data_IF_420997731347
#
_entry.id   IF_420997731347
#
_cell.length_a   1.000
_cell.length_b   1.000
_cell.length_c   1.000
_cell.angle_alpha   90.00
_cell.angle_beta   90.00
_cell.angle_gamma   90.00
#
_symmetry.space_group_name_H-M   'P 1'
#
loop_
_entity.id
_entity.type
_entity.pdbx_description
1 polymer ?
#
# COMPACT_ATOMS: atom_id res chain seq x y z
N UNK A 1 -1.24 14.02 39.17
CA UNK A 1 -2.80 14.42 39.35
C UNK A 1 -3.07 15.80 38.67
N UNK A 2 -4.08 15.61 37.79
CA UNK A 2 -4.58 17.27 37.13
C UNK A 2 -5.66 16.59 36.21
N UNK A 3 -7.25 16.50 36.52
CA UNK A 3 -8.32 16.41 35.67
C UNK A 3 -8.98 17.47 35.17
N UNK A 4 -9.40 17.94 34.15
CA UNK A 4 -10.06 18.86 33.44
C UNK A 4 -10.68 17.87 32.43
N UNK A 5 -12.31 17.38 32.52
CA UNK A 5 -13.40 17.88 33.08
C UNK A 5 -14.09 17.72 31.27
N UNK A 6 -14.46 16.93 30.42
CA UNK A 6 -15.63 16.77 29.96
C UNK A 6 -16.16 17.79 29.22
N UNK A 7 -16.78 17.92 27.92
CA UNK A 7 -18.17 18.23 27.52
C UNK A 7 -18.52 17.16 26.39
N UNK A 8 -19.75 17.10 26.80
CA UNK A 8 -20.63 16.06 26.11
C UNK A 8 -21.85 16.97 25.35
N UNK A 9 -22.48 16.08 24.19
CA UNK A 9 -23.59 17.42 23.71
C UNK A 9 -23.87 16.58 22.34
N UNK A 10 -24.91 16.19 21.87
CA UNK A 10 -25.13 14.90 21.51
C UNK A 10 -25.84 14.17 20.40
N UNK A 11 -26.63 12.93 20.10
CA UNK A 11 -26.94 11.85 19.12
C UNK A 11 -28.38 12.63 18.90
N UNK A 12 -29.18 12.91 17.88
CA UNK A 12 -30.14 13.08 16.85
C UNK A 12 -31.02 11.81 16.34
N UNK A 13 -31.54 11.10 17.00
CA UNK A 13 -32.79 9.79 16.95
C UNK A 13 -34.18 10.48 16.91
N UNK A 14 -34.58 10.55 15.72
CA UNK A 14 -36.02 10.68 15.59
C UNK A 14 -37.05 9.57 15.91
N UNK A 15 -37.46 9.09 16.56
CA UNK A 15 -38.39 7.77 16.54
C UNK A 15 -39.63 7.78 16.36
N UNK A 16 -40.56 7.28 16.17
CA UNK A 16 -41.82 6.76 15.19
C UNK A 16 -43.38 7.40 15.77
N UNK A 17 -44.15 7.59 14.93
CA UNK A 17 -45.93 7.83 15.84
C UNK A 17 -46.18 7.76 14.24
N UNK A 18 -47.76 7.08 14.17
CA UNK A 18 -48.14 6.35 15.11
C UNK A 18 -49.66 5.52 14.37
N UNK A 19 -50.00 4.37 14.82
CA UNK A 19 -51.14 3.41 13.64
C UNK A 19 -52.53 4.04 14.06
N UNK A 20 -53.38 4.10 13.39
CA UNK A 20 -54.99 3.52 13.30
C UNK A 20 -56.18 4.10 14.03
N UNK A 21 -57.52 5.41 13.51
CA UNK A 21 -58.55 4.18 13.38
C UNK A 21 -59.76 4.87 12.60
N UNK A 22 -60.59 4.16 11.29
CA UNK A 22 -61.48 5.03 10.85
C UNK A 22 -62.50 5.38 11.39
N UNK A 23 -64.17 5.38 11.51
CA UNK A 23 -64.69 4.13 10.40
C UNK A 23 -66.09 5.38 9.15
N UNK A 24 -66.54 4.15 8.34
CA UNK A 24 -67.84 3.90 7.82
C UNK A 24 -68.65 5.02 6.78
N UNK A 25 -69.09 4.73 5.92
CA UNK A 25 -70.67 4.32 5.42
C UNK A 25 -70.90 3.58 3.86
N UNK A 26 -71.07 2.34 3.52
CA UNK A 26 -71.74 1.85 2.40
C UNK A 26 -73.32 1.44 3.07
N UNK A 27 -74.44 1.54 2.00
CA UNK A 27 -74.27 0.75 0.73
C UNK A 27 -75.56 1.36 -0.34
N UNK A 28 -76.64 0.67 -0.95
CA UNK A 28 -76.30 -0.45 -1.97
C UNK A 28 -77.37 -0.20 -3.63
N UNK A 29 -76.33 -0.66 -4.72
CA UNK A 29 -77.83 -1.60 -5.35
C UNK A 29 -76.97 -2.61 -6.25
N UNK A 30 -77.97 -3.38 -6.09
CA UNK A 30 -78.06 -4.73 -6.71
C UNK A 30 -78.20 -4.81 -8.53
N UNK A 31 -77.47 -6.20 -8.66
CA UNK A 31 -78.46 -6.91 -9.80
C UNK A 31 -77.24 -7.79 -10.50
N UNK A 32 -77.03 -9.25 -9.87
CA UNK A 32 -76.32 -10.09 -10.49
C UNK A 32 -77.37 -10.87 -11.33
N UNK A 33 -77.44 -11.75 -12.55
CA UNK A 33 -77.04 -12.83 -12.25
C UNK A 33 -76.37 -12.69 -14.10
N UNK A 34 -75.79 -14.08 -14.06
CA UNK A 34 -75.39 -15.05 -14.90
C UNK A 34 -74.55 -15.50 -16.03
N UNK A 35 -73.44 -16.65 -15.56
CA UNK A 35 -73.34 -17.29 -16.37
C UNK A 35 -71.73 -17.28 -17.26
N UNK A 36 -70.85 -17.43 -16.61
CA UNK A 36 -69.83 -18.90 -17.59
C UNK A 36 -68.08 -19.03 -16.91
N UNK A 37 -68.86 -20.23 -16.12
CA UNK A 37 -67.64 -21.30 -15.41
C UNK A 37 -67.37 -21.93 -17.26
N UNK A 38 -66.04 -21.55 -17.43
CA UNK A 38 -65.15 -22.50 -18.27
C UNK A 38 -64.21 -23.05 -17.26
N UNK A 39 -63.94 -24.70 -18.15
CA UNK A 39 -63.52 -25.07 -16.84
C UNK A 39 -61.89 -24.60 -16.82
N UNK A 40 -61.72 -24.90 -15.12
CA UNK A 40 -60.64 -24.92 -14.63
C UNK A 40 -59.80 -25.99 -15.55
N UNK A 41 -58.77 -25.61 -16.31
CA UNK A 41 -57.58 -26.84 -16.53
C UNK A 41 -56.87 -26.79 -15.56
N UNK A 42 -56.80 -27.31 -14.91
CA UNK A 42 -55.45 -27.58 -13.93
C UNK A 42 -54.46 -28.04 -14.63
N UNK A 43 -54.00 -27.35 -15.66
CA UNK A 43 -52.46 -27.30 -15.94
C UNK A 43 -51.76 -27.18 -15.24
N UNK A 44 -51.37 -28.25 -14.29
CA UNK A 44 -50.38 -28.65 -13.54
C UNK A 44 -48.93 -27.83 -14.41
N UNK A 45 -48.74 -27.16 -14.50
CA UNK A 45 -47.63 -26.21 -14.44
C UNK A 45 -46.55 -26.92 -13.67
N UNK A 46 -45.72 -28.02 -14.16
CA UNK A 46 -44.56 -28.74 -13.67
C UNK A 46 -43.92 -27.78 -14.25
N UNK A 47 -43.29 -26.32 -13.59
CA UNK A 47 -42.37 -25.27 -13.36
C UNK A 47 -41.05 -26.33 -13.18
N UNK A 48 -40.80 -27.21 -14.35
CA UNK A 48 -39.22 -27.99 -14.62
C UNK A 48 -38.21 -26.57 -14.54
N UNK A 49 -37.60 -26.37 -13.03
CA UNK A 49 -36.39 -25.49 -12.98
C UNK A 49 -35.37 -26.03 -13.76
N UNK A 50 -35.17 -25.26 -14.95
CA UNK A 50 -34.27 -26.01 -15.97
C UNK A 50 -33.01 -25.42 -15.47
N UNK A 51 -32.44 -26.45 -14.72
CA UNK A 51 -30.42 -26.16 -14.30
C UNK A 51 -30.20 -26.11 -15.73
N UNK A 52 -30.17 -24.70 -16.03
CA UNK A 52 -29.02 -24.23 -16.80
C UNK A 52 -27.65 -24.35 -16.55
N UNK A 53 -27.16 -25.38 -17.50
CA UNK A 53 -25.83 -25.66 -17.12
C UNK A 53 -25.14 -24.28 -17.89
N UNK A 54 -23.29 -24.30 -17.58
CA UNK A 54 -22.89 -23.44 -18.32
C UNK A 54 -22.61 -24.07 -19.47
N UNK A 55 -22.46 -23.09 -20.70
CA UNK A 55 -22.27 -23.01 -22.14
C UNK A 55 -20.39 -23.03 -22.09
N UNK A 56 -20.02 -23.85 -23.34
CA UNK A 56 -18.82 -23.56 -23.75
C UNK A 56 -18.71 -22.19 -23.78
N UNK A 57 -19.11 -21.69 -24.34
CA UNK A 57 -18.95 -20.07 -24.97
C UNK A 57 -18.14 -19.45 -23.26
N UNK A 58 -18.79 -19.44 -22.13
CA UNK A 58 -19.42 -18.73 -21.10
C UNK A 58 -18.14 -19.67 -20.34
N UNK A 59 -17.55 -20.92 -20.26
CA UNK A 59 -16.30 -21.26 -19.77
C UNK A 59 -15.11 -20.41 -20.29
N UNK A 60 -15.38 -20.58 -22.14
CA UNK A 60 -14.10 -20.05 -22.43
C UNK A 60 -14.04 -18.51 -22.53
N UNK A 61 -15.19 -17.65 -22.21
CA UNK A 61 -14.72 -16.02 -21.98
C UNK A 61 -14.73 -16.16 -20.46
N UNK A 62 -14.73 -16.89 -19.86
CA UNK A 62 -14.59 -16.91 -18.16
C UNK A 62 -12.70 -17.06 -17.86
N UNK A 63 -13.08 -18.10 -18.95
CA UNK A 63 -11.09 -18.36 -18.62
C UNK A 63 -10.29 -17.70 -19.27
N UNK A 64 -11.15 -16.81 -20.48
CA UNK A 64 -9.83 -15.60 -20.91
C UNK A 64 -9.92 -14.69 -19.61
N UNK A 65 -10.97 -14.01 -19.01
CA UNK A 65 -11.13 -13.17 -18.60
C UNK A 65 -9.66 -13.33 -17.40
N UNK A 66 -10.05 -14.92 -16.93
CA UNK A 66 -9.35 -15.48 -15.50
C UNK A 66 -7.77 -15.06 -16.10
N UNK A 67 -7.15 -15.52 -17.20
CA UNK A 67 -5.98 -15.69 -17.37
C UNK A 67 -5.74 -14.24 -18.00
N UNK A 68 -6.09 -13.18 -18.23
CA UNK A 68 -5.78 -12.42 -18.40
C UNK A 68 -5.52 -11.32 -17.20
N UNK A 69 -6.51 -11.24 -16.72
CA UNK A 69 -6.47 -10.96 -15.03
C UNK A 69 -5.34 -10.97 -14.25
N UNK A 70 -4.90 -12.66 -14.73
CA UNK A 70 -3.68 -13.26 -13.56
C UNK A 70 -2.94 -12.59 -14.17
N UNK A 71 -2.52 -12.03 -15.61
CA UNK A 71 -1.21 -11.71 -15.92
C UNK A 71 -1.18 -10.50 -15.98
N UNK A 72 -1.87 -9.60 -15.87
CA UNK A 72 -1.83 -8.09 -14.97
C UNK A 72 -1.58 -7.93 -13.71
N UNK A 73 -2.35 -8.92 -13.02
CA UNK A 73 -1.36 -9.31 -11.74
C UNK A 73 -0.14 -9.21 -11.65
N UNK A 74 0.49 -10.68 -12.17
CA UNK A 74 1.46 -11.27 -12.13
C UNK A 74 2.38 -9.93 -12.79
N UNK A 75 2.55 -8.84 -13.62
CA UNK A 75 3.20 -7.86 -14.13
C UNK A 75 3.07 -6.93 -13.12
N UNK A 76 2.09 -6.34 -12.51
CA UNK A 76 1.62 -5.43 -11.37
C UNK A 76 2.38 -5.81 -9.83
N UNK A 77 2.15 -7.13 -9.45
CA UNK A 77 3.22 -7.49 -8.51
C UNK A 77 4.84 -7.64 -8.74
N UNK A 78 5.00 -8.23 -9.64
CA UNK A 78 6.66 -8.40 -10.24
C UNK A 78 7.26 -6.93 -10.20
N UNK A 79 6.50 -6.01 -10.62
CA UNK A 79 6.97 -4.22 -11.05
C UNK A 79 7.50 -3.54 -9.24
N UNK A 80 5.79 -4.50 -8.72
CA UNK A 80 6.18 -3.45 -7.32
C UNK A 80 6.81 -4.26 -6.53
N UNK A 81 7.17 -5.68 -6.13
CA UNK A 81 8.18 -6.30 -5.58
C UNK A 81 9.29 -5.95 -6.09
N UNK A 82 9.89 -5.12 -7.05
CA UNK A 82 11.31 -4.96 -7.54
C UNK A 82 11.32 -3.19 -6.64
N UNK A 83 10.32 -2.14 -6.88
CA UNK A 83 9.87 -1.12 -6.53
C UNK A 83 10.16 -1.03 -4.88
N UNK A 84 9.50 -1.86 -4.50
CA UNK A 84 9.57 -2.00 -2.80
C UNK A 84 10.80 -2.37 -2.50
N UNK A 85 11.77 -3.67 -2.97
CA UNK A 85 12.75 -3.93 -2.77
C UNK A 85 13.55 -2.91 -2.84
N UNK A 86 13.69 -2.23 -4.37
CA UNK A 86 14.75 -1.44 -4.49
C UNK A 86 14.87 -0.06 -3.44
N UNK A 87 13.68 -0.13 -3.30
CA UNK A 87 13.59 1.44 -2.35
C UNK A 87 14.15 0.81 -1.00
N UNK A 88 13.43 -0.33 -0.57
CA UNK A 88 13.85 -0.54 0.77
C UNK A 88 15.23 -0.56 0.75
N UNK A 89 16.08 -1.08 0.00
CA UNK A 89 17.50 -0.87 0.17
C UNK A 89 18.16 0.12 -0.11
N UNK A 90 17.81 1.17 -0.68
CA UNK A 90 18.59 2.51 -1.00
C UNK A 90 17.98 3.42 0.13
N UNK A 91 16.93 2.91 1.39
CA UNK A 91 16.16 3.45 2.09
C UNK A 91 17.48 3.18 3.27
N UNK A 92 17.69 2.22 3.02
CA UNK A 92 18.61 1.32 4.43
C UNK A 92 20.33 1.93 3.91
N UNK A 93 20.73 2.01 2.57
CA UNK A 93 21.63 2.86 2.49
C UNK A 93 22.02 4.50 2.97
N UNK A 94 20.96 4.70 2.56
CA UNK A 94 20.70 6.12 2.62
C UNK A 94 20.67 6.65 4.56
N UNK A 95 19.91 5.50 5.53
CA UNK A 95 19.67 5.92 6.38
C UNK A 95 21.10 5.24 7.11
N UNK A 96 21.83 4.15 6.97
CA UNK A 96 23.38 3.93 7.57
C UNK A 96 24.45 5.00 6.76
N UNK A 97 24.44 5.35 5.83
CA UNK A 97 25.15 6.46 5.31
C UNK A 97 25.09 7.47 6.02
N UNK A 98 24.09 7.70 6.26
CA UNK A 98 23.46 9.29 7.45
C UNK A 98 24.17 9.22 9.16
N UNK A 99 24.19 7.77 9.47
CA UNK A 99 24.58 7.47 10.36
C UNK A 99 25.97 6.96 10.63
N UNK A 100 26.54 6.91 9.60
CA UNK A 100 27.84 6.70 9.72
C UNK A 100 28.61 8.14 9.66
N UNK A 101 27.47 8.92 8.87
CA UNK A 101 28.71 10.74 8.87
C UNK A 101 27.70 11.02 10.10
N UNK A 102 26.93 11.06 10.63
CA UNK A 102 26.71 11.69 11.99
C UNK A 102 27.35 11.12 13.25
N UNK A 103 28.00 9.48 12.77
CA UNK A 103 28.98 9.08 13.81
C UNK A 103 30.59 10.38 13.17
N UNK A 104 30.92 10.22 12.07
CA UNK A 104 32.22 11.49 12.15
C UNK A 104 31.63 12.61 12.34
N UNK A 105 30.46 13.29 12.54
CA UNK A 105 30.21 14.75 12.88
C UNK A 105 30.13 14.70 14.52
N UNK A 106 29.65 13.85 15.11
CA UNK A 106 30.05 13.69 16.63
C UNK A 106 31.18 13.12 17.32
N UNK A 107 32.21 12.98 16.84
CA UNK A 107 33.47 12.63 17.08
C UNK A 107 34.31 13.83 16.98
N UNK A 108 34.49 14.05 18.61
CA UNK A 108 34.98 15.56 19.22
C UNK A 108 36.74 15.50 18.56
N UNK A 109 37.09 14.54 17.92
CA UNK A 109 38.26 14.38 17.63
C UNK A 109 38.40 14.16 15.66
N UNK A 110 38.44 15.67 15.09
CA UNK A 110 38.60 15.36 13.69
C UNK A 110 38.94 14.21 13.00
N UNK A 111 38.35 13.26 12.24
CA UNK A 111 38.57 12.19 11.90
C UNK A 111 40.07 12.03 10.91
N UNK A 112 41.26 11.93 11.25
CA UNK A 112 42.36 11.93 10.26
C UNK A 112 41.70 11.91 8.37
N UNK A 113 42.40 12.49 7.74
CA UNK A 113 42.48 12.01 5.71
C UNK A 113 42.94 10.50 5.60
N UNK A 114 41.82 9.63 5.26
CA UNK A 114 42.07 8.27 5.03
C UNK A 114 41.14 7.67 4.03
N UNK A 115 41.42 6.53 3.17
CA UNK A 115 40.52 5.60 2.85
C UNK A 115 40.47 4.42 3.18
N UNK A 116 38.91 4.32 3.61
CA UNK A 116 38.43 3.11 4.12
C UNK A 116 37.50 2.29 3.04
N UNK A 117 37.64 1.39 2.76
CA UNK A 117 36.87 0.61 1.98
C UNK A 117 36.66 -0.75 2.31
N UNK A 118 35.29 -1.32 2.29
CA UNK A 118 35.34 -3.13 2.43
C UNK A 118 33.88 -3.46 2.23
N UNK A 119 33.46 -4.78 2.47
CA UNK A 119 32.30 -5.62 2.57
C UNK A 119 31.90 -5.94 3.26
N UNK A 120 30.01 -5.71 4.14
CA UNK A 120 29.90 -6.44 5.17
C UNK A 120 29.91 -7.73 5.06
N UNK A 121 29.92 -8.14 6.16
CA UNK A 121 30.00 -9.36 6.95
C UNK A 121 29.12 -10.19 6.37
N UNK A 122 28.30 -11.36 6.42
CA UNK A 122 27.11 -12.18 6.03
C UNK A 122 26.55 -11.86 7.06
N UNK A 123 26.73 -11.61 8.26
CA UNK A 123 25.62 -11.68 9.11
C UNK A 123 25.37 -10.04 9.53
N UNK A 124 25.55 -9.33 8.85
CA UNK A 124 25.32 -7.84 8.99
C UNK A 124 24.18 -7.36 8.16
N UNK A 125 23.54 -6.54 9.09
CA UNK A 125 22.20 -6.16 8.14
C UNK A 125 22.44 -5.58 7.29
N UNK A 126 23.61 -5.15 6.72
CA UNK A 126 24.09 -4.25 5.20
C UNK A 126 24.63 -5.82 4.34
N UNK A 127 24.31 -7.17 4.45
CA UNK A 127 25.05 -7.90 4.10
C UNK A 127 24.95 -7.40 2.62
N UNK A 128 25.42 -8.09 1.68
CA UNK A 128 25.42 -7.84 0.17
C UNK A 128 26.00 -6.36 -0.64
N UNK A 129 26.05 -5.29 0.24
CA UNK A 129 26.90 -4.04 0.36
C UNK A 129 28.31 -3.67 0.32
N UNK A 130 28.76 -3.09 -0.85
CA UNK A 130 30.07 -2.52 -0.56
C UNK A 130 30.01 -0.88 0.07
N UNK A 131 30.95 -0.79 0.54
CA UNK A 131 31.32 0.68 1.24
C UNK A 131 32.17 1.18 1.18
N UNK A 132 32.72 2.60 0.67
CA UNK A 132 34.03 3.47 0.81
C UNK A 132 33.67 4.69 1.20
N UNK A 133 34.67 4.75 2.30
CA UNK A 133 34.50 6.23 2.72
C UNK A 133 36.05 6.67 2.41
N UNK A 134 36.18 8.13 2.52
CA UNK A 134 37.22 8.86 1.45
C UNK A 134 36.80 10.10 2.66
N UNK A 135 38.03 10.49 3.37
CA UNK A 135 38.13 11.72 4.33
C UNK A 135 39.32 12.38 3.55
N UNK A 136 39.40 13.60 3.00
CA UNK A 136 39.94 14.58 2.49
C UNK A 136 40.31 16.32 2.65
N UNK A 137 41.28 16.66 3.03
CA UNK A 137 40.93 18.09 3.20
C UNK A 137 41.25 18.85 1.94
N UNK A 138 39.74 19.83 1.91
CA UNK A 138 39.85 20.14 0.66
C UNK A 138 39.49 21.75 0.90
N UNK A 139 40.01 22.74 -0.07
CA UNK A 139 39.72 24.65 -0.34
C UNK A 139 38.91 24.66 -0.98
N UNK A 140 37.99 25.13 -0.13
CA UNK A 140 36.87 25.43 -1.22
C UNK A 140 36.79 26.76 -1.47
N UNK A 141 37.58 27.71 -0.32
CA UNK A 141 37.24 29.03 -0.91
C UNK A 141 38.85 29.50 -0.28
N UNK A 142 39.31 30.29 -0.70
CA UNK A 142 40.91 31.07 -0.03
C UNK A 142 40.76 31.51 1.21
N UNK A 143 41.79 30.84 1.75
CA UNK A 143 41.84 31.00 3.25
C UNK A 143 41.19 29.57 4.17
N UNK A 144 39.89 29.11 3.73
CA UNK A 144 38.94 28.39 4.47
C UNK A 144 39.15 26.82 4.39
N UNK A 145 39.52 26.37 5.40
CA UNK A 145 40.19 24.76 5.06
C UNK A 145 39.25 24.30 5.81
N UNK A 146 38.57 23.15 4.58
CA UNK A 146 37.68 22.24 5.43
C UNK A 146 37.76 20.47 5.34
N UNK A 147 37.19 19.76 5.74
CA UNK A 147 37.47 18.30 5.92
C UNK A 147 36.42 17.72 5.57
N UNK A 148 36.27 17.23 4.20
CA UNK A 148 35.36 16.56 3.52
C UNK A 148 35.20 15.02 3.27
N UNK A 149 34.31 14.08 4.21
CA UNK A 149 34.00 13.23 4.31
C UNK A 149 32.90 12.65 3.44
N UNK A 150 33.16 11.74 2.82
CA UNK A 150 32.81 11.44 1.64
C UNK A 150 32.44 9.96 1.96
N UNK A 151 30.85 9.61 1.53
CA UNK A 151 30.69 7.70 2.43
C UNK A 151 30.04 7.45 1.00
N UNK A 152 30.81 6.33 0.40
CA UNK A 152 29.91 5.50 -1.02
C UNK A 152 29.21 4.84 -0.26
N UNK A 153 28.06 4.26 -1.20
CA UNK A 153 27.71 2.31 -0.65
C UNK A 153 27.50 1.98 -1.79
N UNK A 154 27.74 0.45 -2.24
CA UNK A 154 27.13 0.47 -3.75
C UNK A 154 26.96 -0.88 -3.04
N UNK A 155 26.03 -1.58 -4.00
CA UNK A 155 24.79 -2.72 -3.73
C UNK A 155 24.52 -3.33 -5.83
N UNK A 156 23.91 -4.52 -5.41
CA UNK A 156 24.06 -5.13 -6.73
C UNK A 156 22.42 -5.85 -6.78
N UNK A 157 21.11 -5.35 -7.63
CA UNK A 157 20.28 -5.78 -7.58
C UNK A 157 19.97 -6.67 -8.81
N UNK A 158 20.10 -7.93 -8.95
CA UNK A 158 20.15 -8.46 -10.15
C UNK A 158 21.04 -8.83 -11.39
N UNK A 159 21.12 -7.24 -12.63
CA UNK A 159 21.83 -6.91 -13.21
C UNK A 159 22.48 -5.86 -13.47
N UNK A 160 21.81 -5.29 -12.10
CA UNK A 160 22.31 -3.71 -11.90
C UNK A 160 22.99 -3.23 -11.15
N UNK A 161 24.07 -2.28 -10.93
CA UNK A 161 24.81 -1.94 -9.67
C UNK A 161 24.19 -0.42 -9.54
N UNK A 162 23.65 -0.44 -8.43
CA UNK A 162 23.37 0.69 -7.85
C UNK A 162 24.33 1.26 -6.52
N UNK A 163 24.49 2.84 -6.63
CA UNK A 163 25.37 3.43 -5.72
C UNK A 163 24.64 4.68 -5.17
N UNK A 164 25.06 4.71 -3.72
CA UNK A 164 24.35 5.95 -3.37
C UNK A 164 25.84 6.99 -2.66
N UNK A 165 25.76 8.20 -3.03
CA UNK A 165 27.01 8.91 -2.46
C UNK A 165 26.87 9.79 -1.55
N UNK A 166 27.43 10.01 -0.50
CA UNK A 166 26.71 11.41 0.22
C UNK A 166 27.86 12.45 0.92
N UNK A 167 28.01 13.20 0.90
CA UNK A 167 29.39 14.03 1.62
C UNK A 167 28.82 15.32 2.68
N UNK A 168 29.53 15.33 3.58
CA UNK A 168 29.77 15.77 4.70
C UNK A 168 31.22 16.66 4.85
N UNK A 169 30.91 18.37 5.49
CA UNK A 169 32.57 18.84 5.38
C UNK A 169 32.40 19.05 6.95
N UNK A 170 33.30 18.69 7.83
CA UNK A 170 33.64 19.15 8.94
C UNK A 170 35.12 20.02 9.21
N UNK A 171 34.68 20.76 10.28
CA UNK A 171 35.98 21.23 11.09
C UNK A 171 37.53 20.05 10.44
N UNK A 172 38.46 20.55 9.76
CA UNK A 172 39.44 19.85 10.37
C UNK A 172 40.40 20.14 11.27
N UNK A 173 39.83 20.73 12.15
CA UNK A 173 40.51 21.08 13.93
C UNK A 173 40.06 20.86 14.96
#
# INVERSE_FOLDING_TARGET
>A
MSKIHSQIIPDLRTVEESTQLSPHINPPDSAVPAKNQSPIVTSGRNSKVRKKGFTVLEVLVSLSILVLTLMALYQSFSTSIFVLSSTTNLWKAMSHAQNELLKSERATISTPVSLSQGEFELEHQMNGFSWKKHVSDTTPLPGIRVRQVNYQLSWNEGKNVYTYDADIYVNPN
#
